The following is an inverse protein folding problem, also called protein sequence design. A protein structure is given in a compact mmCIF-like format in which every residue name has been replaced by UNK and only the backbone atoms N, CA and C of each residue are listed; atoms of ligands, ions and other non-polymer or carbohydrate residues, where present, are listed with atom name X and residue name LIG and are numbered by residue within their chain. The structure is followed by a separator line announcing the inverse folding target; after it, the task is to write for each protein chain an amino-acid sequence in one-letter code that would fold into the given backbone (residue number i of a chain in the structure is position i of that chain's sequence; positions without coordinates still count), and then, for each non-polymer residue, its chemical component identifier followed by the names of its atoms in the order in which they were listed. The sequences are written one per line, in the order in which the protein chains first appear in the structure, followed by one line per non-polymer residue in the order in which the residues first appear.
data_IF_542886787151
#
_entry.id   IF_542886787151
#
_cell.length_a   1.000
_cell.length_b   1.000
_cell.length_c   1.000
_cell.angle_alpha   90.00
_cell.angle_beta   90.00
_cell.angle_gamma   90.00
#
_symmetry.space_group_name_H-M   'P 1'
#
loop_
_entity.id
_entity.type
_entity.pdbx_description
1 polymer ?
#
# COMPACT_ATOMS: atom_id res chain seq x y z
N UNK A 1 15.80 24.05 -1.21
CA UNK A 1 15.69 25.55 -0.84
C UNK A 1 16.18 26.17 0.78
N UNK A 2 15.91 27.32 0.42
CA UNK A 2 16.75 28.61 1.53
C UNK A 2 15.73 28.46 2.51
N UNK A 3 15.46 28.35 3.16
CA UNK A 3 14.35 28.37 4.42
C UNK A 3 14.40 30.12 4.56
N UNK A 4 13.13 30.80 4.53
CA UNK A 4 12.36 32.26 4.27
C UNK A 4 12.65 32.78 2.93
N UNK A 5 13.23 32.13 2.03
CA UNK A 5 13.11 32.50 0.74
C UNK A 5 11.92 32.72 -0.16
N UNK A 6 11.06 33.82 -0.43
CA UNK A 6 9.77 32.79 -1.34
C UNK A 6 10.16 32.47 -2.72
N UNK A 7 9.45 30.47 -3.15
CA UNK A 7 9.82 30.13 -4.14
C UNK A 7 8.31 30.04 -5.07
N UNK A 8 8.32 30.41 -6.43
CA UNK A 8 7.68 30.47 -7.03
C UNK A 8 6.83 28.82 -7.81
N UNK A 9 6.21 28.26 -7.46
CA UNK A 9 5.83 26.91 -8.33
C UNK A 9 4.25 26.86 -8.62
N UNK A 10 4.53 26.18 -10.37
CA UNK A 10 3.74 26.60 -11.12
C UNK A 10 3.62 24.53 -11.72
N UNK A 11 2.43 24.37 -11.64
CA UNK A 11 2.33 22.84 -12.90
C UNK A 11 1.22 23.56 -13.99
N UNK A 12 2.00 23.01 -14.80
CA UNK A 12 1.32 23.22 -16.25
C UNK A 12 1.40 22.33 -16.70
N UNK A 13 0.18 22.23 -17.56
CA UNK A 13 -0.58 21.14 -18.58
C UNK A 13 -0.24 21.58 -19.53
N UNK A 14 0.23 19.96 -20.94
CA UNK A 14 0.40 20.55 -21.90
C UNK A 14 -0.39 19.37 -23.07
N UNK A 15 -0.81 19.15 -23.95
CA UNK A 15 -1.12 18.48 -24.89
C UNK A 15 0.38 17.94 -26.13
N UNK A 16 0.17 17.04 -26.70
CA UNK A 16 0.85 16.69 -27.64
C UNK A 16 0.27 16.44 -29.07
N UNK A 17 0.31 17.19 -30.02
CA UNK A 17 0.22 17.44 -31.09
C UNK A 17 1.05 17.08 -32.42
N UNK A 18 1.20 16.35 -33.34
CA UNK A 18 2.27 16.45 -34.00
C UNK A 18 1.88 16.96 -35.57
N UNK A 19 0.43 17.73 -35.59
CA UNK A 19 0.14 17.98 -36.33
C UNK A 19 -0.57 19.66 -35.88
N UNK A 20 -0.62 20.41 -36.71
CA UNK A 20 -1.24 21.92 -36.35
C UNK A 20 -2.89 21.98 -35.82
N UNK A 21 -2.84 22.53 -34.75
CA UNK A 21 -2.25 23.49 -34.18
C UNK A 21 -1.03 22.49 -33.13
N UNK A 22 0.10 23.28 -33.35
CA UNK A 22 1.47 23.28 -31.99
C UNK A 22 0.40 22.54 -31.06
N UNK A 23 1.03 21.90 -30.32
CA UNK A 23 0.98 21.75 -28.72
C UNK A 23 0.61 23.13 -27.70
N UNK A 24 -0.45 22.54 -27.06
CA UNK A 24 -1.03 23.88 -26.10
C UNK A 24 0.26 23.52 -24.79
N UNK A 25 0.18 24.70 -23.99
CA UNK A 25 0.56 24.41 -23.10
C UNK A 25 -0.52 25.53 -21.57
N UNK A 26 -0.93 25.22 -20.70
CA UNK A 26 -1.95 25.56 -19.71
C UNK A 26 -0.73 26.94 -19.13
N UNK A 27 -1.38 28.17 -19.01
CA UNK A 27 -0.74 29.22 -18.66
C UNK A 27 -0.19 28.93 -16.57
N UNK A 28 0.88 29.60 -16.24
CA UNK A 28 2.19 29.48 -15.46
C UNK A 28 1.17 29.98 -14.56
N UNK A 29 0.52 31.08 -14.62
CA UNK A 29 -0.43 31.64 -13.83
C UNK A 29 -1.42 31.92 -12.79
N UNK A 30 -2.18 30.25 -13.93
CA UNK A 30 -3.33 29.80 -13.27
C UNK A 30 -3.22 28.89 -12.06
N UNK A 31 -2.06 28.17 -12.15
CA UNK A 31 -1.56 27.39 -10.77
C UNK A 31 -0.59 27.70 -10.53
N UNK A 32 -0.14 29.13 -10.16
CA UNK A 32 0.91 29.23 -9.33
C UNK A 32 0.71 29.02 -7.84
N UNK A 33 1.91 28.38 -6.89
CA UNK A 33 1.24 28.59 -5.86
C UNK A 33 2.80 28.92 -5.14
N UNK A 34 2.78 30.27 -4.28
CA UNK A 34 4.13 31.06 -3.31
C UNK A 34 4.47 30.29 -1.92
N UNK A 35 5.52 29.59 -2.19
CA UNK A 35 5.96 28.88 -0.96
C UNK A 35 7.26 29.46 -0.32
N UNK A 36 7.03 29.89 1.29
CA UNK A 36 8.15 30.18 1.77
C UNK A 36 9.04 29.12 2.86
N UNK A 37 9.77 28.41 2.55
CA UNK A 37 10.07 27.22 3.41
C UNK A 37 10.75 27.74 4.68
N UNK A 38 10.00 27.00 6.09
CA UNK A 38 10.46 27.59 7.17
C UNK A 38 11.39 26.58 7.44
N UNK A 39 11.97 27.25 8.59
CA UNK A 39 13.02 26.09 9.56
C UNK A 39 12.33 25.49 10.04
N UNK A 40 12.19 24.13 10.90
CA UNK A 40 11.54 23.54 12.24
C UNK A 40 12.42 23.89 13.13
N UNK A 41 11.78 24.13 14.54
CA UNK A 41 12.29 24.40 15.56
C UNK A 41 13.66 23.59 16.35
N UNK A 42 14.97 24.09 16.68
CA UNK A 42 15.48 23.64 16.82
C UNK A 42 15.62 22.72 18.43
N UNK A 43 16.07 21.52 18.44
CA UNK A 43 15.45 20.47 19.30
C UNK A 43 14.34 19.80 19.24
N UNK A 44 13.59 20.36 18.71
CA UNK A 44 12.13 19.21 18.50
C UNK A 44 12.55 17.62 17.45
N UNK A 45 11.98 16.94 18.19
CA UNK A 45 12.27 15.31 17.86
C UNK A 45 11.46 15.27 16.48
N UNK A 46 11.93 14.47 15.55
CA UNK A 46 11.25 13.88 14.39
C UNK A 46 10.39 13.12 14.74
N UNK A 47 8.95 13.56 14.06
CA UNK A 47 8.15 12.44 13.91
C UNK A 47 8.14 11.23 13.84
N UNK A 48 7.78 10.09 14.15
CA UNK A 48 7.92 8.88 13.81
C UNK A 48 6.49 8.01 13.60
N UNK A 49 6.47 6.88 12.58
CA UNK A 49 5.49 6.15 12.76
C UNK A 49 6.09 4.52 12.98
N UNK A 50 5.71 4.00 13.81
CA UNK A 50 5.58 2.28 14.20
C UNK A 50 5.29 1.82 13.21
N UNK A 51 6.29 0.60 12.91
CA UNK A 51 6.02 -0.57 12.30
C UNK A 51 4.22 -0.88 11.82
N UNK A 52 3.47 -1.03 10.97
CA UNK A 52 2.43 -1.76 11.07
C UNK A 52 2.32 -2.97 11.38
N UNK A 53 1.38 -3.25 12.15
CA UNK A 53 1.09 -4.75 12.17
C UNK A 53 -0.22 -5.12 11.92
N UNK A 54 0.02 -6.34 11.67
CA UNK A 54 -0.94 -7.66 11.28
C UNK A 54 -1.71 -7.45 12.42
N UNK A 55 -3.10 -7.34 12.67
CA UNK A 55 -3.88 -7.85 14.00
C UNK A 55 -5.04 -9.14 13.66
N UNK A 56 -5.25 -8.89 12.52
CA UNK A 56 -5.78 -10.53 12.39
C UNK A 56 -6.46 -10.58 10.45
N UNK A 57 -6.34 -11.53 10.16
CA UNK A 57 -6.76 -12.11 8.79
C UNK A 57 -5.42 -12.66 8.41
N UNK A 58 -5.35 -12.89 6.81
CA UNK A 58 -4.39 -13.98 6.17
C UNK A 58 -3.96 -13.39 5.00
N UNK A 59 -4.50 -12.42 4.66
CA UNK A 59 -4.21 -11.62 3.48
C UNK A 59 -2.89 -11.33 2.70
N UNK A 60 -2.28 -11.32 1.44
CA UNK A 60 -0.81 -10.85 1.17
C UNK A 60 -0.47 -9.74 0.98
N UNK A 61 -1.83 -9.05 1.33
CA UNK A 61 -2.11 -7.50 1.36
C UNK A 61 -0.93 -6.63 2.50
N UNK A 62 -0.37 -5.43 1.77
CA UNK A 62 1.22 -5.01 2.60
C UNK A 62 0.17 -3.24 2.95
N UNK A 63 0.92 -2.52 4.28
CA UNK A 63 0.67 -1.54 3.97
C UNK A 63 1.71 -0.59 4.71
N UNK A 64 2.09 0.22 3.77
CA UNK A 64 3.22 1.15 4.13
C UNK A 64 3.02 2.69 4.02
N UNK A 65 4.34 2.98 4.64
CA UNK A 65 3.38 4.15 5.60
C UNK A 65 4.53 4.86 5.77
N UNK A 66 4.17 7.08 5.12
CA UNK A 66 5.22 7.80 5.10
C UNK A 66 5.43 8.48 5.81
N UNK A 67 5.69 9.20 6.62
CA UNK A 67 5.47 11.11 7.47
C UNK A 67 5.96 11.51 6.08
N UNK A 68 4.80 12.72 5.69
CA UNK A 68 4.76 13.83 4.66
C UNK A 68 4.59 15.30 4.97
N UNK A 69 3.97 15.32 6.02
CA UNK A 69 3.94 16.36 6.85
C UNK A 69 4.11 15.99 8.46
N UNK A 70 4.88 16.63 8.91
CA UNK A 70 6.10 16.47 10.34
C UNK A 70 4.94 17.08 10.93
N UNK A 71 4.30 18.32 10.60
CA UNK A 71 3.84 19.43 11.63
C UNK A 71 2.11 18.70 11.94
N UNK A 72 1.74 17.94 11.13
CA UNK A 72 0.42 17.55 11.50
C UNK A 72 0.30 15.85 12.50
N UNK A 73 1.50 15.29 12.42
CA UNK A 73 1.42 14.08 13.20
C UNK A 73 1.11 13.95 14.73
N UNK A 74 -0.25 13.37 15.03
CA UNK A 74 -1.10 13.74 15.74
C UNK A 74 -0.24 12.87 17.34
N UNK A 75 0.45 11.51 17.05
CA UNK A 75 0.53 10.91 18.19
C UNK A 75 -0.46 9.75 18.34
N UNK A 76 -1.36 9.37 17.62
CA UNK A 76 -2.26 8.68 17.70
C UNK A 76 -2.38 7.01 16.91
N UNK A 77 -3.21 6.29 17.58
CA UNK A 77 -3.38 5.04 16.90
C UNK A 77 -4.31 5.09 16.13
N UNK A 78 -3.80 4.17 14.67
CA UNK A 78 -5.02 3.85 13.71
C UNK A 78 -5.82 2.76 13.10
N UNK A 79 -6.26 2.37 12.71
CA UNK A 79 -6.56 1.20 12.23
C UNK A 79 -7.12 0.87 10.91
N UNK A 80 -6.43 0.26 10.12
CA UNK A 80 -6.60 0.14 8.39
C UNK A 80 -7.79 -1.69 8.92
N UNK A 81 -9.21 -1.29 8.31
CA UNK A 81 -9.82 -2.18 7.90
C UNK A 81 -10.37 -2.33 6.20
N UNK A 82 -11.28 -3.38 6.08
CA UNK A 82 -11.31 -3.39 5.10
C UNK A 82 -13.04 -3.79 4.36
N UNK A 83 -13.67 -3.84 3.51
CA UNK A 83 -14.96 -4.07 3.66
C UNK A 83 -15.51 -4.81 2.38
N UNK A 84 -16.40 -5.67 2.45
CA UNK A 84 -16.81 -6.72 1.15
C UNK A 84 -16.73 -6.29 -0.56
N UNK A 85 -16.73 -4.82 -0.44
CA UNK A 85 -16.84 -4.29 -1.78
C UNK A 85 -15.26 -3.90 -2.56
N UNK A 86 -14.21 -4.64 -1.85
CA UNK A 86 -12.97 -4.42 -1.90
C UNK A 86 -12.19 -3.00 -1.39
N UNK A 87 -13.24 -1.97 -1.00
CA UNK A 87 -12.82 -0.58 -0.65
C UNK A 87 -11.89 -0.93 1.09
N UNK A 88 -11.53 0.28 1.22
CA UNK A 88 -10.63 0.04 2.64
C UNK A 88 -11.16 1.40 3.29
N UNK A 89 -10.60 1.59 5.01
CA UNK A 89 -11.21 2.46 5.90
C UNK A 89 -10.05 2.50 6.44
N UNK A 90 -9.67 4.05 7.24
CA UNK A 90 -8.61 4.19 8.43
C UNK A 90 -9.64 4.99 9.53
N UNK A 91 -9.71 4.15 10.90
CA UNK A 91 -10.23 4.86 11.92
C UNK A 91 -9.09 5.37 12.86
N UNK A 92 -9.59 6.54 13.51
CA UNK A 92 -8.30 7.27 14.58
C UNK A 92 -9.16 6.23 16.03
N UNK A 93 -8.33 5.57 16.53
CA UNK A 93 -8.48 4.40 18.03
C UNK A 93 -8.44 5.61 19.02
N UNK A 94 -7.46 6.78 18.71
CA UNK A 94 -7.59 7.92 20.05
C UNK A 94 -8.03 8.67 20.50
N UNK A 95 -9.51 8.76 19.37
CA UNK A 95 -10.46 9.44 19.30
C UNK A 95 -11.91 9.29 20.41
N UNK A 96 -12.30 10.02 21.23
CA UNK A 96 -13.10 9.65 22.30
C UNK A 96 -14.31 8.64 22.25
N UNK A 97 -14.58 8.80 20.88
CA UNK A 97 -15.76 8.14 20.05
C UNK A 97 -15.04 6.30 20.12
N UNK A 98 -14.02 6.48 20.02
CA UNK A 98 -13.33 5.13 19.51
C UNK A 98 -13.24 4.97 18.18
N UNK A 99 -14.29 5.88 17.00
CA UNK A 99 -15.03 5.06 15.78
C UNK A 99 -14.67 5.93 14.76
N UNK A 100 -13.81 7.56 14.84
CA UNK A 100 -14.05 8.80 13.88
C UNK A 100 -13.26 7.29 12.65
N UNK A 101 -13.87 7.55 12.14
CA UNK A 101 -13.63 7.02 10.42
C UNK A 101 -12.96 8.44 9.96
N UNK A 102 -12.08 8.37 9.66
CA UNK A 102 -10.85 9.70 8.97
C UNK A 102 -10.83 9.64 7.45
N UNK A 103 -10.59 8.38 6.92
CA UNK A 103 -11.28 8.30 5.90
C UNK A 103 -11.95 6.91 5.43
N UNK A 104 -12.48 6.50 4.34
CA UNK A 104 -13.62 5.64 3.97
C UNK A 104 -13.77 5.66 2.30
N UNK A 105 -14.29 4.03 2.28
CA UNK A 105 -14.40 4.22 0.45
C UNK A 105 -13.12 4.30 -0.18
N UNK A 106 -11.75 4.05 0.02
CA UNK A 106 -10.68 4.36 -0.51
C UNK A 106 -10.88 2.68 -1.45
N UNK A 107 -11.00 2.93 -3.00
CA UNK A 107 -10.99 2.07 -3.64
C UNK A 107 -9.26 1.40 -4.03
N UNK A 108 -8.21 2.25 -4.02
CA UNK A 108 -6.58 2.33 -4.21
C UNK A 108 -6.05 1.03 -3.50
N UNK A 109 -5.53 -0.15 -4.22
CA UNK A 109 -4.67 -1.28 -3.86
C UNK A 109 -3.76 -1.41 -4.10
N UNK A 110 -3.80 -0.83 -5.66
CA UNK A 110 -3.02 -1.07 -6.83
C UNK A 110 -1.33 -0.49 -7.01
N UNK A 111 -1.00 -0.10 -6.32
CA UNK A 111 0.10 0.86 -5.86
C UNK A 111 0.31 1.94 -6.75
N UNK A 112 -0.68 2.55 -7.06
CA UNK A 112 -0.86 4.08 -7.65
C UNK A 112 0.02 5.11 -6.60
N UNK A 113 -0.18 6.45 -7.18
CA UNK A 113 -0.59 8.04 -6.44
C UNK A 113 -1.04 8.53 -5.97
N UNK A 114 -2.57 7.70 -5.58
CA UNK A 114 -3.52 8.57 -5.33
C UNK A 114 -3.87 7.85 -4.04
N UNK A 115 -3.11 7.98 -2.81
CA UNK A 115 -3.34 7.42 -1.67
C UNK A 115 -3.47 8.71 -0.15
N UNK A 116 -4.63 8.32 0.63
CA UNK A 116 -5.10 9.82 1.55
C UNK A 116 -4.05 9.55 2.65
N UNK A 117 -3.62 11.03 2.91
CA UNK A 117 -2.72 11.55 4.15
C UNK A 117 -3.99 11.22 4.97
N UNK A 118 -3.45 10.95 6.09
CA UNK A 118 -3.89 10.79 7.68
C UNK A 118 -3.33 11.49 8.66
N UNK A 119 -3.84 12.24 9.32
CA UNK A 119 -2.53 13.39 10.02
C UNK A 119 -1.20 13.34 9.60
N UNK A 120 -0.99 13.81 8.42
CA UNK A 120 0.11 13.92 7.93
C UNK A 120 1.17 12.87 7.31
N UNK A 121 0.34 11.64 7.80
CA UNK A 121 0.96 10.31 7.12
C UNK A 121 0.35 10.05 5.82
N UNK A 122 1.12 9.49 4.74
CA UNK A 122 0.52 9.20 3.53
C UNK A 122 0.65 7.23 3.73
N UNK A 123 -0.54 6.67 3.53
CA UNK A 123 -1.31 5.14 3.60
C UNK A 123 -1.85 4.45 2.63
N UNK A 124 -0.86 4.29 2.16
CA UNK A 124 -0.14 3.20 1.35
C UNK A 124 -0.75 1.61 1.50
N UNK A 125 -1.91 1.31 0.77
CA UNK A 125 -2.26 -0.09 1.23
C UNK A 125 -2.07 -0.92 -0.11
N UNK A 126 -1.60 -1.83 -0.06
CA UNK A 126 -1.37 -2.57 -1.10
C UNK A 126 -2.03 -3.70 -0.91
N UNK A 127 -2.43 -4.40 -2.27
CA UNK A 127 -3.45 -5.50 -2.11
C UNK A 127 -3.33 -6.10 -3.22
N UNK A 128 -2.90 -7.72 -3.59
CA UNK A 128 -2.65 -8.20 -4.74
C UNK A 128 -3.85 -8.19 -5.63
N UNK A 129 -3.94 -8.73 -6.68
CA UNK A 129 -4.86 -9.05 -7.51
C UNK A 129 -5.78 -10.64 -7.45
N UNK A 130 -6.60 -10.80 -7.62
CA UNK A 130 -6.89 -12.25 -7.90
C UNK A 130 -6.19 -12.98 -9.14
N UNK A 131 -5.28 -13.99 -8.33
CA UNK A 131 -4.13 -14.93 -9.09
C UNK A 131 -3.20 -15.63 -8.49
N UNK A 132 -2.86 -16.85 -9.46
CA UNK A 132 -1.71 -17.88 -8.25
C UNK A 132 -0.44 -17.20 -8.66
N UNK A 133 -0.10 -16.95 -7.41
CA UNK A 133 1.21 -16.51 -6.82
C UNK A 133 2.00 -17.81 -7.40
N UNK A 134 2.14 -19.60 -6.63
CA UNK A 134 3.20 -20.14 -7.49
C UNK A 134 1.93 -21.64 -7.20
N UNK A 135 2.67 -22.21 -8.13
CA UNK A 135 2.57 -23.86 -7.95
C UNK A 135 3.74 -24.95 -7.98
N UNK A 136 3.84 -25.32 -7.14
CA UNK A 136 5.02 -26.61 -6.56
C UNK A 136 4.76 -27.66 -6.67
N UNK A 137 5.04 -28.61 -6.65
CA UNK A 137 4.96 -30.03 -6.61
C UNK A 137 6.41 -30.33 -5.41
N UNK A 138 6.01 -31.26 -4.65
CA UNK A 138 7.22 -31.69 -3.18
C UNK A 138 7.10 -33.31 -2.99
N UNK A 139 7.94 -33.80 -3.32
CA UNK A 139 9.52 -33.37 -3.88
C UNK A 139 9.31 -32.67 -5.53
N UNK A 140 9.85 -31.93 -6.05
CA UNK A 140 9.69 -31.25 -7.37
C UNK A 140 10.09 -32.69 -8.37
N UNK A 141 10.84 -33.11 -7.96
CA UNK A 141 11.43 -34.36 -8.35
C UNK A 141 10.58 -35.81 -8.98
N UNK A 142 9.41 -35.69 -8.34
CA UNK A 142 8.50 -36.59 -8.23
C UNK A 142 7.51 -35.64 -9.45
N UNK A 143 7.47 -35.02 -9.91
CA UNK A 143 6.31 -34.04 -10.80
C UNK A 143 6.15 -34.71 -11.88
N UNK A 144 5.40 -35.59 -11.71
CA UNK A 144 4.23 -36.75 -12.98
C UNK A 144 3.70 -36.38 -13.95
N UNK A 145 2.96 -34.82 -14.02
CA UNK A 145 2.25 -33.84 -14.86
C UNK A 145 2.86 -33.01 -14.99
N UNK A 146 2.40 -32.03 -16.64
CA UNK A 146 2.77 -31.23 -17.32
C UNK A 146 1.34 -30.28 -17.17
N UNK A 147 1.31 -29.49 -17.33
CA UNK A 147 0.38 -28.43 -18.18
C UNK A 147 0.44 -28.90 -20.04
N UNK A 148 -1.83 -29.37 -20.55
CA UNK A 148 -2.02 -29.32 -21.96
C UNK A 148 -1.42 -28.34 -22.64
N UNK A 149 -1.33 -27.28 -21.99
CA UNK A 149 -1.43 -26.06 -22.81
C UNK A 149 -0.93 -25.25 -21.99
N UNK A 150 -0.53 -24.11 -22.35
CA UNK A 150 1.39 -22.99 -22.03
C UNK A 150 -0.15 -22.28 -21.33
N UNK A 151 0.37 -21.88 -19.47
CA UNK A 151 -0.75 -21.18 -18.50
C UNK A 151 -1.35 -22.13 -18.00
N UNK A 152 -1.80 -23.47 -18.26
CA UNK A 152 -3.09 -24.00 -17.73
C UNK A 152 -2.56 -25.18 -16.59
N UNK A 153 -1.34 -25.03 -16.34
CA UNK A 153 -1.47 -26.11 -14.98
C UNK A 153 -2.30 -25.83 -13.86
N UNK A 154 -2.37 -24.53 -13.34
CA UNK A 154 -3.11 -23.93 -12.41
C UNK A 154 -3.33 -22.77 -12.94
N UNK A 155 -5.02 -21.89 -13.19
CA UNK A 155 -5.66 -21.15 -12.73
C UNK A 155 -6.67 -20.61 -12.00
N UNK A 156 -6.71 -19.37 -11.38
CA UNK A 156 -7.89 -19.07 -11.03
C UNK A 156 -9.37 -19.51 -11.57
N UNK A 157 -10.29 -19.72 -10.61
CA UNK A 157 -11.94 -19.78 -11.50
C UNK A 157 -12.33 -18.78 -12.42
N UNK A 158 -11.82 -17.19 -11.49
CA UNK A 158 -12.03 -16.32 -12.43
C UNK A 158 -11.14 -16.06 -14.27
N UNK A 159 -10.06 -16.31 -13.71
CA UNK A 159 -8.96 -16.65 -15.32
C UNK A 159 -9.26 -17.74 -15.98
N UNK A 160 -10.32 -18.44 -15.28
CA UNK A 160 -10.72 -19.66 -16.82
C UNK A 160 -11.37 -19.73 -17.88
N UNK A 161 -12.43 -18.56 -17.30
CA UNK A 161 -13.06 -18.05 -18.44
C UNK A 161 -14.34 -18.69 -18.88
N UNK A 162 -14.80 -19.45 -17.76
CA UNK A 162 -16.19 -20.73 -17.83
C UNK A 162 -16.94 -20.06 -16.88
N UNK A 163 -16.38 -18.71 -15.97
CA UNK A 163 -16.94 -18.28 -14.94
C UNK A 163 -17.22 -18.90 -13.52
N UNK A 164 -17.37 -18.40 -12.45
CA UNK A 164 -17.29 -19.01 -11.06
C UNK A 164 -18.28 -17.80 -10.32
N UNK A 165 -18.27 -18.53 -9.18
CA UNK A 165 -19.20 -17.97 -7.87
C UNK A 165 -18.29 -16.87 -6.84
N UNK A 166 -16.80 -17.94 -7.22
CA UNK A 166 -16.16 -17.44 -5.84
C UNK A 166 -15.49 -15.73 -6.05
N UNK A 167 -15.06 -15.44 -4.68
CA UNK A 167 -14.96 -14.27 -4.77
C UNK A 167 -13.03 -14.24 -4.11
N UNK A 168 -12.41 -12.69 -4.39
CA UNK A 168 -11.27 -13.00 -4.14
C UNK A 168 -11.24 -13.44 -2.37
N UNK A 169 -12.47 -13.39 -1.09
CA UNK A 169 -12.31 -13.70 0.18
C UNK A 169 -12.86 -14.96 -0.20
N UNK A 170 -12.58 -16.29 -1.00
CA UNK A 170 -12.55 -17.61 -1.19
C UNK A 170 -11.85 -18.02 -0.98
N UNK A 171 -11.13 -17.56 -1.66
CA UNK A 171 -9.66 -17.82 -2.60
C UNK A 171 -8.68 -18.71 -0.85
N UNK A 172 -7.61 -19.54 -1.00
CA UNK A 172 -6.85 -20.17 0.07
C UNK A 172 -5.76 -21.17 -0.33
N UNK A 173 -4.76 -21.21 0.25
CA UNK A 173 -3.77 -22.00 -0.06
C UNK A 173 -4.09 -23.49 0.09
N UNK A 174 -3.90 -23.62 -1.14
CA UNK A 174 -4.15 -25.60 -1.02
C UNK A 174 -3.11 -26.48 -1.08
N UNK A 175 -3.57 -27.76 -0.62
CA UNK A 175 -2.76 -28.62 -1.08
C UNK A 175 -3.37 -29.87 -1.16
N UNK A 176 -2.97 -30.47 -2.36
CA UNK A 176 -3.48 -32.13 -2.89
C UNK A 176 -1.98 -32.88 -2.49
N UNK A 177 -2.76 -33.70 -1.44
CA UNK A 177 -2.14 -34.65 -0.93
C UNK A 177 -2.10 -35.83 -0.91
N UNK A 178 -0.69 -36.63 -1.83
CA UNK A 178 -1.17 -37.61 -2.42
C UNK A 178 -0.06 -38.73 -1.58
N UNK A 179 -1.31 -38.84 -0.19
CA UNK A 179 -0.56 -39.71 0.98
C UNK A 179 -1.78 -41.14 0.98
N UNK A 180 -2.05 -41.65 0.49
CA UNK A 180 -3.16 -43.00 0.08
C UNK A 180 -4.43 -42.83 0.49
N UNK A 181 -5.00 -41.15 1.01
CA UNK A 181 -6.19 -40.95 1.15
C UNK A 181 -6.77 -40.74 -0.39
N UNK A 182 -7.77 -40.38 -0.99
CA UNK A 182 -8.73 -39.88 -1.77
C UNK A 182 -9.93 -38.81 -1.56
N UNK A 183 -10.08 -38.38 -2.68
CA UNK A 183 -11.01 -37.69 -2.30
C UNK A 183 -12.62 -38.18 -3.77
N UNK A 184 -13.45 -38.47 -3.15
CA UNK A 184 -14.88 -38.42 -3.98
C UNK A 184 -15.20 -37.37 -4.43
N UNK A 185 -15.44 -37.19 -5.96
CA UNK A 185 -15.51 -35.89 -6.95
C UNK A 185 -16.56 -36.79 -8.06
N UNK A 186 -17.39 -35.25 -8.53
CA UNK A 186 -18.58 -35.71 -9.66
C UNK A 186 -17.38 -35.74 -10.92
N UNK A 187 -17.60 -36.91 -11.43
CA UNK A 187 -17.26 -36.65 -12.80
C UNK A 187 -18.20 -36.24 -13.75
N UNK A 188 -17.42 -35.59 -14.84
CA UNK A 188 -17.98 -34.98 -15.98
C UNK A 188 -17.17 -35.32 -17.41
N UNK A 189 -17.97 -35.23 -18.46
CA UNK A 189 -17.14 -35.98 -19.37
C UNK A 189 -17.46 -35.17 -21.08
N UNK A 190 -16.18 -34.91 -21.20
CA UNK A 190 -15.96 -33.39 -22.36
C UNK A 190 -16.63 -34.50 -23.65
N UNK A 191 -17.83 -34.10 -24.52
CA UNK A 191 -18.50 -34.52 -25.79
C UNK A 191 -19.34 -35.28 -25.49
N UNK A 192 -19.89 -35.90 -24.05
CA UNK A 192 -20.86 -36.19 -23.84
C UNK A 192 -22.06 -35.19 -24.31
N UNK A 193 -23.00 -35.43 -24.32
CA UNK A 193 -24.51 -34.81 -25.01
C UNK A 193 -25.14 -34.95 -23.34
N UNK A 194 -25.89 -33.55 -22.65
CA UNK A 194 -24.95 -32.40 -23.13
C UNK A 194 -23.58 -32.25 -22.71
N UNK A 195 -22.49 -31.46 -23.42
CA UNK A 195 -21.37 -31.38 -23.36
C UNK A 195 -20.63 -31.47 -21.56
N UNK A 196 -19.89 -31.84 -20.91
CA UNK A 196 -19.16 -31.42 -19.45
C UNK A 196 -20.92 -31.68 -18.54
N UNK A 197 -21.89 -32.89 -19.10
CA UNK A 197 -22.67 -33.02 -18.27
C UNK A 197 -22.34 -34.16 -17.41
N UNK A 198 -22.62 -34.38 -16.19
CA UNK A 198 -22.55 -34.96 -14.94
C UNK A 198 -22.39 -37.05 -15.41
N UNK A 199 -21.68 -37.64 -15.14
CA UNK A 199 -21.82 -38.95 -15.58
C UNK A 199 -21.51 -39.86 -14.34
N UNK A 200 -21.51 -39.33 -13.15
CA UNK A 200 -21.19 -40.16 -11.91
C UNK A 200 -20.15 -40.16 -10.79
N UNK A 201 -20.19 -40.77 -10.18
CA UNK A 201 -19.36 -40.55 -8.70
C UNK A 201 -17.77 -40.92 -8.87
N UNK A 202 -16.75 -39.94 -9.15
CA UNK A 202 -15.63 -40.68 -9.60
C UNK A 202 -14.60 -40.41 -8.23
N UNK A 203 -13.17 -40.83 -8.18
CA UNK A 203 -11.84 -40.94 -7.34
C UNK A 203 -10.77 -39.79 -7.70
N UNK A 204 -10.65 -38.68 -6.92
CA UNK A 204 -9.20 -38.47 -7.36
C UNK A 204 -8.31 -39.07 -6.13
N UNK A 205 -7.05 -39.80 -6.37
CA UNK A 205 -6.49 -40.33 -5.58
C UNK A 205 -5.55 -39.45 -4.81
N UNK A 206 -5.96 -38.77 -4.14
CA UNK A 206 -5.37 -37.17 -3.43
C UNK A 206 -6.38 -36.81 -2.69
N UNK A 207 -6.13 -36.21 -1.33
CA UNK A 207 -6.96 -35.22 -0.73
C UNK A 207 -6.46 -34.03 -0.62
N UNK A 208 -7.88 -33.32 -0.91
CA UNK A 208 -6.80 -32.04 -1.68
C UNK A 208 -7.59 -31.11 0.23
N UNK A 209 -6.76 -29.91 0.39
CA UNK A 209 -6.80 -29.25 1.54
C UNK A 209 -6.83 -27.66 1.62
N UNK A 210 -7.75 -27.11 2.06
CA UNK A 210 -7.63 -25.71 2.25
C UNK A 210 -6.56 -25.65 3.73
N UNK A 211 -5.58 -25.15 3.32
CA UNK A 211 -4.36 -25.31 4.88
C UNK A 211 -4.86 -23.94 5.39
N UNK A 212 -5.00 -22.77 4.99
CA UNK A 212 -5.82 -21.68 5.24
C UNK A 212 -6.45 -21.54 6.41
N UNK A 213 -7.32 -22.55 6.20
CA UNK A 213 -8.48 -22.77 7.07
C UNK A 213 -9.10 -24.51 7.88
N UNK A 214 -7.93 -24.86 7.46
CA UNK A 214 -7.28 -26.21 8.10
C UNK A 214 -9.17 -27.09 7.70
N UNK A 215 -9.55 -27.37 6.21
CA UNK A 215 -10.54 -27.73 6.00
C UNK A 215 -10.42 -28.94 5.01
N UNK A 216 -11.04 -29.75 4.43
CA UNK A 216 -10.95 -30.65 3.00
C UNK A 216 -11.75 -30.03 2.08
N UNK A 217 -11.59 -29.81 1.00
CA UNK A 217 -12.12 -28.92 -0.28
C UNK A 217 -12.46 -30.18 -1.18
N UNK A 218 -13.88 -29.85 -1.76
CA UNK A 218 -14.74 -30.20 -2.42
C UNK A 218 -13.43 -29.66 -3.75
N UNK A 219 -14.17 -31.20 -4.84
CA UNK A 219 -13.29 -30.95 -6.47
C UNK A 219 -14.15 -31.81 -7.14
N UNK A 220 -14.11 -31.34 -8.82
CA UNK A 220 -14.90 -32.30 -9.48
C UNK A 220 -13.30 -32.69 -10.77
N UNK A 221 -13.43 -33.58 -11.77
CA UNK A 221 -13.14 -33.58 -12.78
C UNK A 221 -13.78 -33.66 -14.03
N UNK A 222 -12.82 -33.64 -15.40
CA UNK A 222 -13.77 -34.00 -16.61
C UNK A 222 -12.46 -35.10 -17.17
N UNK A 223 -13.26 -36.04 -17.37
CA UNK A 223 -12.56 -36.79 -18.44
C UNK A 223 -12.64 -36.66 -20.14
N UNK A 224 -12.18 -37.13 -21.11
CA UNK A 224 -12.45 -37.53 -22.26
C UNK A 224 -13.50 -38.25 -22.43
N UNK A 225 -13.94 -37.85 -23.97
CA UNK A 225 -15.47 -39.08 -23.94
C UNK A 225 -14.32 -40.36 -25.23
N UNK A 226 -12.95 -40.68 -24.51
CA UNK A 226 -12.51 -41.79 -25.37
C UNK A 226 -12.37 -43.07 -24.16
N UNK A 227 -12.16 -43.96 -24.80
CA UNK A 227 -12.74 -45.29 -23.79
C UNK A 227 -11.32 -45.26 -22.76
N UNK A 228 -9.94 -44.99 -23.62
CA UNK A 228 -8.73 -45.28 -22.94
C UNK A 228 -8.28 -44.58 -20.99
N UNK A 229 -9.46 -43.46 -21.16
CA UNK A 229 -9.38 -42.81 -19.92
C UNK A 229 -10.74 -42.43 -19.24
N UNK A 230 -11.31 -42.88 -19.46
CA UNK A 230 -12.56 -42.88 -18.84
C UNK A 230 -13.15 -43.83 -17.82
N UNK A 231 -12.12 -43.85 -16.64
CA UNK A 231 -11.89 -45.18 -15.71
C UNK A 231 -12.84 -44.53 -14.76
N UNK A 232 -13.18 -43.54 -14.68
CA UNK A 232 -13.46 -42.85 -13.05
C UNK A 232 -12.75 -42.28 -12.47
N UNK A 233 -11.48 -42.55 -12.71
CA UNK A 233 -10.27 -41.63 -11.81
C UNK A 233 -9.65 -40.58 -12.13
N UNK A 234 -9.39 -39.62 -11.29
CA UNK A 234 -8.92 -38.73 -11.95
C UNK A 234 -7.45 -39.25 -12.07
N UNK A 235 -6.56 -39.70 -12.98
CA UNK A 235 -5.14 -39.99 -13.47
C UNK A 235 -5.12 -39.83 -15.15
N UNK A 236 -5.05 -37.85 -15.33
CA UNK A 236 -4.78 -37.84 -16.51
C UNK A 236 -3.08 -37.95 -17.39
N UNK A 237 -4.03 -39.04 -18.28
CA UNK A 237 -2.67 -40.56 -19.18
C UNK A 237 -1.95 -39.14 -20.10
N UNK A 238 -1.23 -39.83 -20.93
CA UNK A 238 -0.30 -39.06 -21.71
C UNK A 238 -0.90 -38.09 -22.56
N UNK A 239 -0.47 -37.11 -23.51
CA UNK A 239 -1.01 -36.48 -24.14
C UNK A 239 -1.17 -37.62 -25.59
N UNK A 240 -0.54 -38.05 -25.89
CA UNK A 240 -0.84 -39.70 -27.03
C UNK A 240 -2.09 -39.97 -27.13
N UNK A 241 -2.81 -40.18 -25.79
CA UNK A 241 -4.10 -41.18 -25.61
C UNK A 241 -5.41 -40.15 -25.66
N UNK A 242 -5.02 -38.89 -26.07
CA UNK A 242 -5.98 -38.12 -26.00
C UNK A 242 -6.06 -37.47 -24.06
N UNK A 243 -5.38 -38.18 -23.18
CA UNK A 243 -5.43 -37.78 -21.46
C UNK A 243 -5.51 -36.78 -21.30
N UNK A 244 -6.73 -35.81 -21.58
CA UNK A 244 -6.90 -34.60 -20.92
C UNK A 244 -7.86 -34.41 -20.04
N UNK A 245 -7.26 -34.80 -18.26
CA UNK A 245 -8.37 -34.58 -17.57
C UNK A 245 -8.08 -33.31 -16.92
N UNK A 246 -9.33 -32.12 -16.87
CA UNK A 246 -9.36 -31.22 -15.89
C UNK A 246 -9.34 -31.62 -14.36
N UNK A 247 -8.94 -30.79 -13.57
CA UNK A 247 -9.05 -30.53 -12.22
C UNK A 247 -9.82 -29.25 -11.93
N UNK A 248 -11.06 -29.32 -11.06
CA UNK A 248 -11.62 -28.17 -10.39
C UNK A 248 -11.56 -28.31 -9.19
N UNK A 249 -11.16 -27.11 -8.58
CA UNK A 249 -11.32 -27.51 -7.00
C UNK A 249 -12.05 -26.34 -6.60
N UNK A 250 -12.75 -26.81 -5.68
CA UNK A 250 -13.97 -25.90 -5.16
C UNK A 250 -14.22 -25.08 -3.42
N UNK A 251 -14.01 -23.89 -3.41
CA UNK A 251 -14.79 -23.06 -2.23
C UNK A 251 -15.27 -23.67 -1.28
N UNK A 252 -15.64 -25.01 -1.65
CA UNK A 252 -16.81 -25.88 -0.78
C UNK A 252 -16.04 -26.89 0.26
N UNK A 253 -16.86 -27.16 1.39
CA UNK A 253 -16.28 -28.13 2.51
C UNK A 253 -16.31 -29.26 1.30
N UNK A 254 -15.43 -30.25 1.48
CA UNK A 254 -15.72 -31.49 1.18
C UNK A 254 -16.49 -32.67 1.64
N UNK A 255 -17.57 -32.87 0.62
CA UNK A 255 -18.61 -34.27 1.14
C UNK A 255 -18.64 -35.05 0.41
N UNK A 256 -18.43 -36.52 1.32
CA UNK A 256 -18.36 -37.72 0.77
C UNK A 256 -20.16 -38.19 0.67
N UNK A 257 -21.09 -37.54 1.23
CA UNK A 257 -22.21 -38.04 0.43
C UNK A 257 -22.90 -37.89 -0.13
N UNK A 258 -22.95 -38.55 -1.54
CA UNK A 258 -23.71 -38.90 -2.88
C UNK A 258 -24.77 -38.42 -2.92
N UNK A 259 -25.82 -38.47 -1.73
CA UNK A 259 -26.79 -38.23 -1.43
C UNK A 259 -27.40 -36.92 -1.50
N UNK A 260 -26.20 -35.91 -0.95
CA UNK A 260 -26.52 -34.71 -0.19
C UNK A 260 -26.84 -33.46 -1.42
N UNK A 261 -27.56 -32.45 -0.59
CA UNK A 261 -27.97 -31.23 -1.25
C UNK A 261 -26.51 -30.57 -2.53
N UNK A 262 -25.39 -31.05 -1.58
CA UNK A 262 -24.28 -30.80 -2.68
C UNK A 262 -24.19 -31.30 -4.24
N UNK A 263 -24.05 -32.53 -3.34
CA UNK A 263 -24.17 -33.92 -4.71
C UNK A 263 -25.48 -34.05 -5.91
N UNK A 264 -26.78 -33.14 -5.04
CA UNK A 264 -27.73 -32.89 -5.75
C UNK A 264 -27.33 -32.13 -6.96
N UNK A 265 -26.93 -30.27 -6.53
CA UNK A 265 -26.31 -29.59 -7.06
C UNK A 265 -25.73 -29.98 -8.12
N UNK A 266 -24.33 -31.16 -8.19
CA UNK A 266 -23.45 -31.40 -9.14
C UNK A 266 -24.25 -32.15 -10.39
N UNK A 267 -24.87 -32.99 -10.18
CA UNK A 267 -25.91 -33.88 -10.91
C UNK A 267 -26.38 -33.01 -11.47
N UNK A 268 -27.25 -31.86 -11.33
CA UNK A 268 -28.11 -31.13 -12.18
C UNK A 268 -27.64 -30.10 -13.19
N UNK A 269 -26.10 -30.07 -13.24
CA UNK A 269 -25.62 -28.90 -13.65
C UNK A 269 -24.23 -29.24 -14.62
N UNK A 270 -23.98 -28.95 -15.61
CA UNK A 270 -23.17 -28.97 -16.55
C UNK A 270 -21.65 -28.23 -16.33
N UNK A 271 -20.72 -28.81 -15.54
CA UNK A 271 -19.37 -27.61 -15.64
C UNK A 271 -19.37 -26.89 -16.19
N UNK A 272 -19.49 -26.89 -17.30
CA UNK A 272 -19.23 -25.60 -18.49
C UNK A 272 -20.52 -25.12 -18.98
N UNK A 273 -21.44 -25.71 -19.37
CA UNK A 273 -22.61 -24.35 -19.40
C UNK A 273 -23.12 -23.58 -18.11
N UNK A 274 -23.21 -24.35 -17.06
CA UNK A 274 -23.19 -23.88 -15.81
C UNK A 274 -21.94 -23.36 -15.34
N UNK A 275 -20.98 -22.94 -15.02
CA UNK A 275 -19.66 -22.99 -14.71
C UNK A 275 -19.70 -21.81 -14.01
N UNK A 276 -20.93 -20.92 -14.02
CA UNK A 276 -20.83 -19.15 -13.13
C UNK A 276 -21.93 -19.81 -12.07
N UNK A 277 -22.05 -21.11 -11.88
CA UNK A 277 -22.74 -21.32 -10.52
C UNK A 277 -21.92 -22.36 -9.94
N UNK A 278 -20.86 -22.98 -10.42
CA UNK A 278 -19.92 -23.49 -9.29
C UNK A 278 -19.05 -22.71 -8.58
N UNK A 279 -18.62 -23.29 -7.71
CA UNK A 279 -17.68 -22.47 -6.43
C UNK A 279 -16.27 -22.66 -6.70
N UNK A 280 -15.69 -22.37 -8.27
CA UNK A 280 -14.68 -22.70 -9.04
C UNK A 280 -12.82 -21.56 -8.08
N UNK A 281 -12.47 -22.42 -7.64
CA UNK A 281 -11.44 -21.79 -7.07
C UNK A 281 -9.92 -21.79 -7.90
N UNK A 282 -9.94 -22.79 -8.08
CA UNK A 282 -8.70 -23.30 -9.13
C UNK A 282 -8.91 -24.13 -10.27
N UNK A 283 -8.94 -23.95 -11.24
CA UNK A 283 -9.01 -25.14 -12.68
C UNK A 283 -7.61 -25.55 -13.02
N UNK A 284 -7.61 -26.65 -13.58
CA UNK A 284 -6.29 -27.21 -14.34
C UNK A 284 -6.36 -28.44 -15.49
N UNK A 285 -5.41 -27.40 -16.20
CA UNK A 285 -5.34 -28.71 -17.51
C UNK A 285 -4.62 -29.33 -17.61
N UNK A 286 -4.16 -30.79 -17.64
CA UNK A 286 -2.80 -31.57 -16.80
C UNK A 286 -2.97 -32.56 -17.85
N UNK A 287 -2.11 -33.21 -18.42
CA UNK A 287 -1.31 -34.90 -19.23
C UNK A 287 -0.16 -35.27 -18.46
N UNK A 288 -0.11 -36.52 -17.70
CA UNK A 288 1.22 -37.17 -17.08
C UNK A 288 2.21 -36.86 -18.28
N UNK A 289 3.20 -37.19 -17.22
CA UNK A 289 4.76 -37.32 -18.18
C UNK A 289 4.94 -38.94 -18.34
N UNK A 290 5.54 -39.36 -19.37
CA UNK A 290 5.45 -40.98 -19.82
C UNK A 290 5.93 -41.70 -18.85
N UNK A 291 5.39 -42.54 -18.52
CA UNK A 291 6.11 -43.63 -17.19
C UNK A 291 6.12 -42.82 -16.18
N UNK A 292 5.40 -41.67 -15.86
CA UNK A 292 5.42 -41.39 -14.29
C UNK A 292 3.87 -41.32 -13.93
N UNK A 293 4.09 -41.33 -12.40
CA UNK A 293 2.97 -41.48 -11.72
C UNK A 293 3.31 -41.00 -10.37
N UNK A 294 1.82 -40.22 -9.26
CA UNK A 294 2.08 -39.74 -8.17
C UNK A 294 2.86 -41.00 -7.19
N UNK A 295 3.97 -40.52 -6.75
CA UNK A 295 4.53 -41.41 -4.78
C UNK A 295 3.62 -41.12 -3.90
N UNK A 296 2.99 -41.94 -2.98
CA UNK A 296 3.00 -41.62 -1.45
C UNK A 296 3.29 -40.60 -0.76
N UNK A 297 3.46 -40.09 0.04
CA UNK A 297 4.03 -38.53 0.35
C UNK A 297 3.94 -37.24 -0.18
N UNK A 298 3.50 -37.46 -1.82
CA UNK A 298 3.79 -36.43 -2.34
C UNK A 298 2.72 -35.40 -2.27
N UNK A 299 2.98 -33.85 -2.26
CA UNK A 299 2.50 -32.61 -2.43
C UNK A 299 2.03 -31.87 -3.38
N UNK A 300 1.01 -31.67 -3.93
CA UNK A 300 1.30 -30.38 -5.04
C UNK A 300 0.36 -29.41 -4.27
N UNK A 301 1.42 -27.95 -4.07
CA UNK A 301 0.81 -26.92 -3.17
C UNK A 301 0.53 -25.87 -4.56
N UNK A 302 -0.76 -25.35 -4.52
CA UNK A 302 -1.26 -24.29 -5.25
C UNK A 302 -1.41 -22.89 -4.04
N UNK A 303 -0.81 -21.62 -4.68
CA UNK A 303 -1.01 -21.03 -3.95
C UNK A 303 -1.91 -19.67 -4.32
N UNK A 304 -2.70 -19.42 -4.64
CA UNK A 304 -3.76 -18.50 -4.83
C UNK A 304 -2.86 -17.03 -4.04
N UNK A 305 -3.04 -15.92 -4.78
CA UNK A 305 -2.71 -14.78 -3.86
C UNK A 305 -4.27 -14.51 -2.91
N UNK A 306 -4.01 -14.14 -1.83
CA UNK A 306 -4.82 -13.68 -1.06
C UNK A 306 -4.97 -12.65 -0.41
N UNK A 307 -6.41 -11.73 -1.70
CA UNK A 307 -6.61 -11.00 -1.07
C UNK A 307 -7.26 -10.01 0.27
N UNK A 308 -6.98 -8.63 0.09
CA UNK A 308 -7.64 -8.22 1.21
C UNK A 308 -9.35 -8.29 1.50
N UNK A 309 -9.34 -8.39 2.73
CA UNK A 309 -11.19 -8.90 2.80
C UNK A 309 -11.48 -8.45 4.21
N UNK A 310 -13.00 -8.20 4.79
CA UNK A 310 -12.99 -7.89 5.46
C UNK A 310 -12.53 -8.24 6.96
N UNK A 311 -11.58 -9.50 7.24
CA UNK A 311 -11.31 -10.20 8.13
C UNK A 311 -10.12 -9.69 8.29
N UNK A 312 -9.16 -8.56 7.44
CA UNK A 312 -7.99 -8.53 7.71
C UNK A 312 -7.92 -6.81 7.95
N UNK A 313 -7.28 -6.73 9.02
CA UNK A 313 -6.81 -5.55 10.22
C UNK A 313 -5.77 -5.46 10.33
N UNK A 314 -5.41 -4.12 10.36
CA UNK A 314 -4.07 -3.50 10.47
C UNK A 314 -4.18 -2.37 11.34
N UNK A 315 -2.91 -2.27 12.19
CA UNK A 315 -3.03 -1.15 13.43
C UNK A 315 -1.47 -0.47 13.60
N UNK A 316 -1.32 1.00 13.13
CA UNK A 316 -0.15 1.31 13.07
C UNK A 316 -0.16 2.89 14.08
N UNK A 317 0.53 3.04 14.99
CA UNK A 317 0.95 4.42 15.76
C UNK A 317 1.67 5.55 15.61
N UNK A 318 1.58 6.41 15.38
CA UNK A 318 2.16 7.62 15.23
C UNK A 318 3.02 7.96 16.15
N UNK A 319 4.10 8.86 16.32
CA UNK A 319 4.49 9.89 17.44
C UNK A 319 4.89 11.14 16.66
N UNK A 320 4.04 11.70 17.70
CA UNK A 320 3.89 13.32 17.41
C UNK A 320 5.04 13.97 17.57
N UNK A 321 5.65 15.07 16.95
CA UNK A 321 6.98 15.69 17.40
C UNK A 321 6.81 16.50 18.34
N UNK A 322 8.30 16.53 19.37
CA UNK A 322 7.99 16.95 21.20
C UNK A 322 8.97 17.57 20.84
N UNK A 323 9.24 19.18 21.80
CA UNK A 323 10.30 19.74 22.36
C UNK A 323 11.56 18.78 23.61
N UNK A 324 12.52 18.41 22.75
CA UNK A 324 13.77 17.57 23.69
C UNK A 324 14.83 18.20 23.83
N UNK A 325 14.90 19.07 24.77
CA UNK A 325 16.21 19.84 25.45
C UNK A 325 17.46 19.52 25.00
N UNK A 326 17.79 18.42 25.04
CA UNK A 326 19.39 17.20 24.68
C UNK A 326 20.14 17.54 22.89
N UNK A 327 18.40 18.25 22.23
CA UNK A 327 18.57 18.11 20.68
C UNK A 327 18.92 19.40 20.19
N UNK A 328 18.58 20.59 20.98
CA UNK A 328 18.93 21.77 20.89
C UNK A 328 20.57 22.05 20.28
N UNK A 329 20.62 22.47 19.01
CA UNK A 329 22.14 22.77 18.76
C UNK A 329 22.13 24.00 18.23
N UNK A 330 22.78 25.11 19.35
CA UNK A 330 22.81 26.76 18.83
C UNK A 330 23.35 27.02 17.61
N UNK A 331 24.31 26.24 17.70
CA UNK A 331 25.56 25.90 16.41
C UNK A 331 24.43 26.28 15.10
N UNK A 332 23.22 26.05 15.26
CA UNK A 332 22.51 25.93 13.53
C UNK A 332 21.86 27.29 13.47
N UNK A 333 21.95 28.02 14.20
CA UNK A 333 21.16 29.29 13.86
C UNK A 333 21.89 30.20 12.93
N UNK A 334 21.20 30.16 12.43
CA UNK A 334 21.55 31.39 10.88
C UNK A 334 20.64 32.46 10.59
N UNK A 335 21.12 33.33 9.77
CA UNK A 335 20.20 34.68 9.62
C UNK A 335 19.93 34.38 7.92
N UNK A 336 18.96 34.70 7.36
CA UNK A 336 18.74 34.60 5.61
C UNK A 336 17.76 35.72 5.24
N UNK A 337 18.01 36.68 4.18
CA UNK A 337 19.59 36.47 3.58
C UNK A 337 20.59 36.80 4.51
N UNK A 338 21.65 36.87 3.99
CA UNK A 338 23.02 37.00 4.54
C UNK A 338 24.21 37.54 3.81
N UNK A 339 24.72 38.29 3.59
CA UNK A 339 24.43 39.82 3.19
C UNK A 339 22.53 40.01 3.24
N UNK A 340 21.70 40.55 3.84
CA UNK A 340 20.45 41.38 3.27
C UNK A 340 20.67 42.64 2.27
N UNK A 341 20.22 42.40 1.07
CA UNK A 341 20.53 43.49 -0.10
C UNK A 341 19.44 44.09 -0.35
N UNK A 342 19.25 45.28 -0.03
CA UNK A 342 17.54 46.24 -0.30
C UNK A 342 17.12 45.86 -1.89
N UNK A 343 17.74 46.05 -3.02
CA UNK A 343 17.98 45.20 -4.41
C UNK A 343 18.70 44.38 -4.91
N UNK A 344 17.67 43.36 -4.84
CA UNK A 344 18.20 42.04 -5.32
C UNK A 344 16.98 41.75 -6.53
N UNK A 345 17.38 40.69 -7.51
CA UNK A 345 16.56 40.45 -8.52
C UNK A 345 15.47 39.18 -8.02
N UNK A 346 16.10 39.04 -7.05
CA UNK A 346 14.59 37.67 -6.27
C UNK A 346 14.04 38.43 -4.93
N UNK A 347 14.24 39.82 -5.02
CA UNK A 347 13.21 40.69 -4.05
C UNK A 347 12.45 41.87 -4.35
N UNK A 348 11.54 41.35 -5.32
CA UNK A 348 10.60 42.12 -6.45
C UNK A 348 10.33 43.41 -5.84
N UNK A 349 9.53 43.04 -4.27
CA UNK A 349 8.52 44.02 -3.62
C UNK A 349 9.71 45.03 -2.20
N UNK A 350 10.12 46.27 -2.42
CA UNK A 350 10.87 47.14 -1.81
C UNK A 350 10.32 47.13 -0.44
N UNK A 351 8.55 47.21 -0.66
CA UNK A 351 7.70 47.62 0.45
C UNK A 351 7.82 46.67 1.96
N UNK A 352 8.44 45.57 1.83
CA UNK A 352 8.36 45.30 3.10
C UNK A 352 9.67 43.94 3.54
N UNK A 353 10.52 44.70 3.66
CA UNK A 353 11.78 44.29 4.06
C UNK A 353 12.14 43.75 4.98
N UNK A 354 12.04 41.95 4.32
CA UNK A 354 11.84 41.08 5.90
C UNK A 354 13.44 40.14 5.87
N UNK A 355 13.73 40.16 7.14
CA UNK A 355 15.91 39.34 7.24
C UNK A 355 14.92 37.98 8.51
N UNK A 356 15.10 37.01 8.34
CA UNK A 356 14.76 35.79 8.60
C UNK A 356 15.93 35.02 9.99
N UNK A 357 15.27 34.62 11.60
CA UNK A 357 16.69 34.08 11.98
C UNK A 357 15.98 32.72 11.76
N UNK A 358 16.65 31.69 11.35
CA UNK A 358 16.19 30.50 11.18
C UNK A 358 16.85 29.60 12.02
N UNK A 359 16.35 28.58 12.33
CA UNK A 359 16.56 27.33 13.65
C UNK A 359 16.72 27.66 14.62
N UNK A 360 15.75 28.23 14.88
CA UNK A 360 15.72 28.87 16.68
C UNK A 360 15.23 27.96 17.79
N UNK A 361 15.15 28.12 18.69
CA UNK A 361 14.37 26.90 19.43
C UNK A 361 13.77 27.24 19.59
N UNK A 362 12.07 26.47 20.21
CA UNK A 362 10.87 26.62 20.34
C UNK A 362 10.49 28.28 20.82
N UNK A 363 11.69 28.76 21.99
CA UNK A 363 11.39 29.50 23.14
C UNK A 363 12.72 29.92 23.11
N UNK A 364 12.99 31.45 22.75
CA UNK A 364 13.99 31.93 22.97
C UNK A 364 13.79 33.73 22.36
N UNK A 365 15.19 34.69 22.92
CA UNK A 365 14.94 35.87 22.85
C UNK A 365 16.60 36.45 21.87
N UNK A 366 15.94 36.86 20.76
CA UNK A 366 16.83 37.14 19.65
C UNK A 366 17.26 38.53 20.19
N UNK A 367 18.28 39.22 20.40
CA UNK A 367 18.88 40.59 21.11
C UNK A 367 19.72 41.08 19.26
N UNK A 368 19.27 42.40 19.12
CA UNK A 368 20.27 42.51 17.51
C UNK A 368 21.29 44.02 18.14
N UNK A 369 22.07 43.72 18.20
CA UNK A 369 23.66 45.08 18.01
C UNK A 369 24.04 45.59 17.29
N UNK A 370 24.20 46.57 16.94
CA UNK A 370 25.44 47.42 16.31
C UNK A 370 26.63 46.87 16.31
N UNK A 371 28.24 47.45 15.73
CA UNK A 371 29.13 46.66 15.76
C UNK A 371 29.50 47.16 17.31
N UNK A 372 29.31 48.55 17.84
CA UNK A 372 29.56 49.20 19.06
C UNK A 372 29.10 48.55 20.34
N UNK A 373 27.85 47.78 19.69
CA UNK A 373 27.12 47.16 21.22
C UNK A 373 25.87 47.68 21.39
N UNK A 374 25.37 48.92 20.84
CA UNK A 374 24.16 49.24 20.95
C UNK A 374 23.09 48.41 20.57
N UNK A 375 22.03 48.21 21.46
CA UNK A 375 20.87 47.57 21.54
C UNK A 375 20.11 48.10 20.10
N UNK A 376 19.76 47.64 19.05
CA UNK A 376 18.38 47.88 17.72
C UNK A 376 17.33 47.44 18.21
N UNK A 377 17.16 46.58 18.58
CA UNK A 377 16.26 45.75 18.78
C UNK A 377 15.97 43.74 19.26
N UNK A 378 14.79 43.82 20.13
CA UNK A 378 14.53 42.85 20.82
C UNK A 378 13.68 41.80 20.13
N UNK A 379 13.63 40.51 19.93
CA UNK A 379 12.48 39.76 19.19
C UNK A 379 12.22 38.41 19.86
N UNK A 380 11.00 38.58 20.77
CA UNK A 380 10.59 37.60 21.50
C UNK A 380 10.17 36.15 20.23
N UNK A 381 10.39 35.27 20.63
CA UNK A 381 10.39 34.09 20.04
C UNK A 381 9.57 32.58 20.56
N UNK A 382 8.61 32.51 20.61
CA UNK A 382 7.76 31.70 21.58
C UNK A 382 6.97 30.98 20.42
N UNK A 383 7.09 29.45 20.33
CA UNK A 383 5.88 29.13 19.55
C UNK A 383 5.60 27.21 20.46
N UNK A 384 4.63 26.73 20.14
CA UNK A 384 4.31 25.77 20.57
C UNK A 384 3.21 24.60 19.83
N UNK A 385 3.29 23.62 20.29
CA UNK A 385 2.12 22.21 19.40
C UNK A 385 2.79 22.38 17.83
N UNK A 386 1.93 21.72 17.17
CA UNK A 386 1.80 21.35 16.01
C UNK A 386 2.92 22.12 14.69
N UNK A 387 1.99 23.78 14.82
CA UNK A 387 2.54 24.70 14.00
C UNK A 387 3.84 24.99 14.66
N UNK A 388 4.29 24.49 15.28
CA UNK A 388 5.70 25.64 16.02
C UNK A 388 7.05 25.79 14.91
N UNK A 389 7.35 26.84 14.98
CA UNK A 389 8.53 27.46 13.49
C UNK A 389 9.57 27.61 14.34
N UNK A 390 10.80 27.16 13.81
CA UNK A 390 11.93 27.39 14.10
C UNK A 390 12.32 29.27 13.21
N UNK A 391 11.65 29.76 13.36
CA UNK A 391 11.78 30.94 12.34
C UNK A 391 11.36 32.50 13.00
N UNK A 392 12.19 33.52 13.59
CA UNK A 392 11.93 34.48 13.71
C UNK A 392 11.67 35.92 12.96
N UNK A 393 11.16 36.45 12.27
CA UNK A 393 11.09 37.82 10.94
C UNK A 393 10.78 39.23 11.78
N UNK A 394 12.06 39.64 10.95
CA UNK A 394 12.81 40.98 11.79
C UNK A 394 12.53 42.05 10.02
N UNK A 395 12.03 42.91 10.31
CA UNK A 395 11.49 44.21 9.56
C UNK A 395 12.70 45.28 9.00
N UNK A 396 13.67 44.93 9.95
CA UNK A 396 15.08 45.86 10.07
C UNK A 396 14.68 47.41 10.17
N UNK A 397 14.01 47.25 11.25
CA UNK A 397 13.26 48.53 12.13
C UNK A 397 14.08 48.38 13.70
N UNK A 398 14.68 49.42 14.49
CA UNK A 398 14.84 49.46 15.31
C UNK A 398 13.51 50.03 16.47
N UNK A 399 14.19 49.49 17.63
CA UNK A 399 12.84 49.76 19.19
C UNK A 399 11.87 51.23 18.75
N UNK A 400 12.31 52.44 18.00
CA UNK A 400 11.80 53.52 17.48
C UNK A 400 11.14 53.75 16.16
N UNK A 401 11.09 52.40 15.41
CA UNK A 401 10.44 52.01 14.09
C UNK A 401 11.28 52.74 12.71
N UNK A 402 11.98 52.98 13.45
CA UNK A 402 13.17 53.17 12.08
C UNK A 402 13.91 52.75 11.77
N UNK A 403 14.12 52.34 10.07
CA UNK A 403 14.68 51.17 9.52
C UNK A 403 16.37 51.83 9.95
N UNK A 404 17.05 50.77 10.26
CA UNK A 404 18.51 50.79 10.08
C UNK A 404 19.28 50.97 9.05
N UNK A 405 20.93 51.24 9.30
CA UNK A 405 21.40 51.88 8.40
C UNK A 405 22.53 50.32 7.60
N UNK A 406 23.03 50.87 6.91
CA UNK A 406 23.60 49.76 5.97
C UNK A 406 25.37 49.35 7.17
N UNK A 407 25.21 48.34 7.03
CA UNK A 407 26.52 47.96 8.23
C UNK A 407 26.30 46.53 8.64
N UNK A 408 27.55 46.09 9.55
CA UNK A 408 27.28 44.58 10.37
C UNK A 408 26.69 44.99 11.66
N UNK A 409 25.94 43.75 11.74
CA UNK A 409 25.54 43.48 12.86
C UNK A 409 25.38 42.57 13.59
N UNK A 410 25.50 42.22 15.26
CA UNK A 410 25.73 41.08 15.69
C UNK A 410 24.04 40.62 16.20
N UNK A 411 24.16 39.79 16.24
CA UNK A 411 22.79 38.63 16.85
C UNK A 411 23.26 38.06 18.38
N UNK A 412 22.70 38.35 19.31
CA UNK A 412 22.63 36.77 20.50
C UNK A 412 20.91 36.64 20.66
N UNK A 413 21.16 35.37 20.72
CA UNK A 413 20.21 34.17 21.10
C UNK A 413 20.29 33.77 22.27
N UNK A 414 19.35 33.65 23.61
CA UNK A 414 19.39 32.86 24.33
C UNK A 414 18.07 31.80 24.56
N UNK A 415 17.93 30.97 24.40
CA UNK A 415 16.95 30.20 25.27
C UNK A 415 16.30 29.58 26.30
N UNK A 416 15.06 29.40 26.99
CA UNK A 416 14.49 29.06 28.05
C UNK A 416 15.88 28.96 29.31
N UNK A 417 16.86 27.95 28.20
CA UNK A 417 17.61 26.97 29.70
C UNK A 417 18.74 27.90 30.04
N UNK A 418 19.11 29.01 28.70
CA UNK A 418 20.06 29.81 29.23
C UNK A 418 21.39 29.52 28.32
N UNK A 419 21.03 28.82 27.92
CA UNK A 419 22.09 28.73 26.36
C UNK A 419 21.86 29.78 25.50
N UNK A 420 23.13 29.81 24.99
CA UNK A 420 23.42 30.91 23.90
C UNK A 420 24.18 30.97 22.71
N UNK A 421 23.93 31.69 22.02
CA UNK A 421 24.33 31.79 20.52
C UNK A 421 24.91 33.42 20.10
N UNK A 422 26.13 33.40 19.64
CA UNK A 422 26.33 34.86 18.74
C UNK A 422 26.49 34.89 17.67
N UNK A 423 25.77 35.56 16.57
CA UNK A 423 26.36 35.44 15.43
C UNK A 423 26.18 37.02 14.41
N UNK A 424 26.38 36.97 13.39
CA UNK A 424 26.63 38.05 12.57
C UNK A 424 25.94 37.78 11.20
N UNK A 425 25.54 39.31 10.96
CA UNK A 425 25.12 39.61 9.76
C UNK A 425 25.55 41.12 8.76
N UNK A 426 25.21 40.77 7.91
CA UNK A 426 25.81 42.48 6.82
C UNK A 426 23.88 42.50 6.49
N UNK A 427 24.07 44.18 6.47
CA UNK A 427 22.84 44.71 5.76
C UNK A 427 23.54 45.97 4.77
N UNK A 428 23.05 45.98 3.54
CA UNK A 428 23.44 46.56 2.88
C UNK A 428 22.15 46.73 1.95
N UNK A 429 22.53 48.33 1.53
CA UNK A 429 21.15 49.21 1.21
C UNK A 429 22.07 49.81 -0.43
#
# INVERSE_FOLDING_TARGET
LINGQKYYYAVTAYDFQLSSPRSLESGRTLSQAVVVPRSEPNGLATPDVAPVTRISGSSDGVVNLEVVDPVSVTGHTYRIGFKADETWFVRDLSKPSGADTVVNNVANQAGGFDYPIVDGVLVKVIGPSIGIESSRYVPSANKWFVERAAGYEVMTGVDWGWGTTVTGADYARIEVRFNGGSTRAPVYVRGASPNYSYQGAGTIPAEIWDVTNNRRLAAAFVEQNGAASRDGIWTPSTAADGGREYLFIFAQTYDPDTTSAQWAFYKSKSIYSNAGQFPIMTASWLVSKAGMTFTNGDVWKINPYLVNTPNDVFEYKTTARVAVDSLVDMSKITVVPNPFIIRHELMPNENNPALYFTNLPPVCTVRIYTLSGDLVTVLQHATSGAAASGTAVWDLRNNNFQRVASGLYLYHVEDASGRTFVGKFAVVR
#
